data_IF_842819786125
#
_entry.id   IF_842819786125
#
_cell.length_a   1.000
_cell.length_b   1.000
_cell.length_c   1.000
_cell.angle_alpha   90.00
_cell.angle_beta   90.00
_cell.angle_gamma   90.00
#
_symmetry.space_group_name_H-M   'P 1'
#
loop_
_entity.id
_entity.type
_entity.pdbx_description
1 polymer ?
#
# COMPACT_ATOMS: atom_id res chain seq x y z
N UNK A 1 -48.08 5.87 11.29
CA UNK A 1 -47.25 5.48 12.18
C UNK A 1 -45.96 6.34 11.96
N UNK A 2 -45.79 7.05 12.94
CA UNK A 2 -45.16 8.94 13.05
C UNK A 2 -43.73 8.39 12.45
N UNK A 3 -42.81 9.30 11.30
CA UNK A 3 -41.69 9.20 11.12
C UNK A 3 -41.04 10.25 11.88
N UNK A 4 -41.50 10.63 12.32
CA UNK A 4 -40.59 12.39 12.73
C UNK A 4 -40.57 12.10 14.36
N UNK A 5 -39.14 11.28 14.60
CA UNK A 5 -38.74 11.26 15.69
C UNK A 5 -37.05 11.85 15.56
N UNK A 6 -37.01 12.84 15.64
CA UNK A 6 -35.99 14.15 15.54
C UNK A 6 -34.82 13.73 16.81
N UNK A 7 -34.73 13.00 17.41
CA UNK A 7 -33.85 12.39 18.43
C UNK A 7 -32.53 12.61 17.95
N UNK A 8 -32.65 12.04 16.99
CA UNK A 8 -31.04 11.59 16.36
C UNK A 8 -30.84 12.31 15.08
N UNK A 9 -30.37 13.05 14.88
CA UNK A 9 -29.90 13.64 14.10
C UNK A 9 -29.22 13.47 12.45
N UNK A 10 -28.67 12.05 12.64
CA UNK A 10 -28.10 11.20 11.98
C UNK A 10 -28.29 9.99 11.48
N UNK A 11 -28.70 10.23 10.04
CA UNK A 11 -29.24 8.84 9.56
C UNK A 11 -28.42 7.42 9.77
N UNK A 12 -28.68 5.63 10.07
CA UNK A 12 -27.99 4.75 9.80
C UNK A 12 -26.85 4.98 9.26
N UNK A 13 -26.75 5.05 7.41
CA UNK A 13 -25.85 5.53 6.76
C UNK A 13 -24.77 5.90 7.22
N UNK A 14 -24.79 7.14 7.86
CA UNK A 14 -24.25 8.33 7.92
C UNK A 14 -23.38 7.22 9.47
N UNK A 15 -24.16 7.01 10.60
CA UNK A 15 -23.71 6.06 12.07
C UNK A 15 -22.83 4.95 11.24
N UNK A 16 -23.01 4.07 10.14
CA UNK A 16 -21.37 3.63 9.48
C UNK A 16 -20.44 3.77 9.61
N UNK A 17 -20.18 4.88 8.83
CA UNK A 17 -18.82 5.61 8.84
C UNK A 17 -18.14 4.75 7.77
N UNK A 18 -18.52 4.46 6.94
CA UNK A 18 -18.15 3.31 5.51
C UNK A 18 -16.69 4.23 4.93
N UNK A 19 -16.86 5.43 4.86
CA UNK A 19 -15.93 6.11 3.50
C UNK A 19 -15.15 6.75 4.78
N UNK A 20 -14.84 6.48 6.27
CA UNK A 20 -14.24 6.72 7.34
C UNK A 20 -12.19 6.94 7.00
N UNK A 21 -12.24 5.25 5.82
CA UNK A 21 -10.54 5.61 5.49
C UNK A 21 -10.52 6.57 4.11
N UNK A 22 -11.35 7.54 3.77
CA UNK A 22 -10.91 8.03 2.76
C UNK A 22 -10.66 9.58 3.45
N UNK A 23 -10.64 9.95 4.36
CA UNK A 23 -10.35 11.05 5.07
C UNK A 23 -9.11 10.99 5.57
N UNK A 24 -8.37 9.96 5.81
CA UNK A 24 -7.55 9.25 6.30
C UNK A 24 -6.65 9.06 5.17
N UNK A 25 -6.88 8.58 4.25
CA UNK A 25 -6.10 8.43 2.92
C UNK A 25 -5.28 9.63 2.01
N UNK A 26 -6.71 10.54 1.53
CA UNK A 26 -6.64 11.89 1.02
C UNK A 26 -6.15 13.13 2.22
N UNK A 27 -4.89 13.01 2.06
CA UNK A 27 -4.32 14.47 2.76
C UNK A 27 -5.40 15.45 2.91
N UNK A 28 -5.96 16.62 1.75
CA UNK A 28 -6.24 17.52 1.22
C UNK A 28 -7.72 17.71 2.21
N UNK A 29 -8.24 18.48 3.29
CA UNK A 29 -9.63 18.07 3.55
C UNK A 29 -10.49 19.03 1.96
N UNK A 30 -11.55 19.47 2.26
CA UNK A 30 -12.42 20.05 2.05
C UNK A 30 -12.39 21.29 1.86
N UNK A 31 -11.57 22.06 3.04
CA UNK A 31 -11.28 23.75 2.87
C UNK A 31 -10.10 24.16 2.06
N UNK A 32 -9.19 22.87 1.88
CA UNK A 32 -7.55 23.34 1.45
C UNK A 32 -8.00 22.67 0.29
N UNK A 33 -8.90 21.60 -0.60
CA UNK A 33 -9.25 21.49 -1.73
C UNK A 33 -10.03 22.52 -2.16
N UNK A 34 -10.62 23.66 -1.11
CA UNK A 34 -11.19 25.00 -2.45
C UNK A 34 -10.05 25.51 -2.19
N UNK A 35 -9.14 26.37 -1.28
CA UNK A 35 -8.00 26.80 -1.56
C UNK A 35 -7.16 26.35 -2.91
N UNK A 36 -6.96 25.18 -3.03
CA UNK A 36 -6.02 24.95 -4.29
C UNK A 36 -6.69 25.04 -5.44
N UNK A 37 -8.46 24.82 -5.48
CA UNK A 37 -9.26 25.19 -6.65
C UNK A 37 -9.27 27.11 -6.90
N UNK A 38 -9.18 27.23 -5.90
CA UNK A 38 -9.41 29.10 -6.05
C UNK A 38 -8.12 29.18 -6.49
N UNK A 39 -6.82 28.81 -5.99
CA UNK A 39 -5.16 28.83 -6.90
C UNK A 39 -5.21 28.29 -7.99
N UNK A 40 -5.69 27.61 -8.71
CA UNK A 40 -5.97 27.66 -10.08
C UNK A 40 -7.10 28.37 -10.79
N UNK A 41 -7.93 28.80 -10.43
CA UNK A 41 -9.19 28.98 -11.19
C UNK A 41 -9.97 28.60 -11.53
N UNK A 42 -10.28 27.55 -11.09
CA UNK A 42 -11.60 26.27 -10.87
C UNK A 42 -12.69 26.33 -10.19
N UNK A 43 -13.64 26.38 -9.99
CA UNK A 43 -15.11 25.98 -9.45
C UNK A 43 -15.14 24.69 -8.79
N UNK A 44 -14.49 23.69 -9.04
CA UNK A 44 -14.95 22.30 -9.14
C UNK A 44 -13.87 21.54 -9.01
N UNK A 45 -13.51 20.03 -8.42
CA UNK A 45 -12.73 18.79 -9.21
C UNK A 45 -13.17 18.19 -10.27
N UNK A 46 -14.26 18.21 -10.73
CA UNK A 46 -15.02 17.68 -12.38
C UNK A 46 -14.50 18.71 -13.33
N UNK A 47 -14.48 20.10 -12.91
CA UNK A 47 -13.56 20.89 -14.20
C UNK A 47 -12.62 20.94 -13.92
N UNK A 48 -11.74 20.59 -13.02
CA UNK A 48 -10.04 20.18 -13.29
C UNK A 48 -9.96 18.73 -13.99
N UNK A 49 -11.15 17.79 -13.82
CA UNK A 49 -11.13 16.71 -14.38
C UNK A 49 -11.49 16.49 -15.98
N UNK A 50 -11.79 17.68 -16.51
CA UNK A 50 -12.83 17.84 -17.60
C UNK A 50 -11.68 18.67 -18.21
N UNK A 51 -10.93 19.06 -17.73
CA UNK A 51 -9.60 20.71 -18.49
C UNK A 51 -8.73 19.26 -18.27
N UNK A 52 -9.10 18.60 -17.88
CA UNK A 52 -7.07 17.44 -17.66
C UNK A 52 -7.31 15.98 -18.76
N UNK A 53 -8.14 15.68 -18.75
CA UNK A 53 -8.81 14.34 -19.38
C UNK A 53 -9.49 14.75 -20.47
N UNK A 54 -8.80 13.80 -21.47
CA UNK A 54 -9.66 13.98 -23.28
C UNK A 54 -10.74 13.50 -22.76
N UNK A 55 -12.31 13.29 -23.14
CA UNK A 55 -13.60 13.46 -22.99
C UNK A 55 -13.42 12.01 -23.69
N UNK A 56 -12.93 11.92 -24.52
CA UNK A 56 -13.04 10.63 -25.61
C UNK A 56 -12.65 9.20 -24.88
N UNK A 57 -11.82 9.20 -23.63
CA UNK A 57 -11.31 8.56 -23.14
C UNK A 57 -11.43 8.21 -21.43
N UNK A 58 -12.76 9.25 -21.21
CA UNK A 58 -13.13 9.66 -19.68
C UNK A 58 -14.41 8.34 -19.85
N UNK A 59 -14.39 7.69 -18.47
CA UNK A 59 -15.75 6.75 -18.50
C UNK A 59 -16.73 7.83 -17.61
N UNK A 60 -17.88 7.64 -18.18
CA UNK A 60 -18.79 8.18 -17.78
C UNK A 60 -19.44 7.58 -16.42
N UNK A 61 -19.50 6.04 -16.53
CA UNK A 61 -19.97 5.09 -16.10
C UNK A 61 -19.46 5.12 -14.66
N UNK A 62 -19.76 4.81 -13.26
CA UNK A 62 -19.02 4.84 -12.32
C UNK A 62 -18.77 3.17 -12.33
N UNK A 63 -17.23 3.35 -11.36
CA UNK A 63 -16.64 1.85 -11.37
C UNK A 63 -17.67 0.75 -10.42
N UNK A 64 -18.26 -0.26 -10.97
CA UNK A 64 -18.76 -1.15 -10.70
C UNK A 64 -18.06 -2.24 -9.72
N UNK A 65 -18.39 -1.40 -8.44
CA UNK A 65 -17.38 -2.17 -6.84
C UNK A 65 -18.62 -1.76 -5.86
N UNK A 66 -18.05 -3.20 -4.79
CA UNK A 66 -18.81 -3.16 -3.90
C UNK A 66 -18.83 -1.54 -3.08
N UNK A 67 -19.78 -1.61 -2.17
CA UNK A 67 -19.64 -0.23 -0.98
C UNK A 67 -18.39 -0.22 -0.55
N UNK A 68 -18.03 0.76 -0.39
CA UNK A 68 -17.09 1.00 0.54
C UNK A 68 -17.31 0.18 2.39
N UNK A 69 -16.15 -0.35 2.81
CA UNK A 69 -16.19 -0.92 4.07
C UNK A 69 -15.24 -0.12 4.79
N UNK A 70 -15.90 -0.08 6.38
CA UNK A 70 -14.78 0.59 7.20
C UNK A 70 -13.77 -0.37 7.27
N UNK A 71 -12.43 0.07 7.74
CA UNK A 71 -11.18 -0.59 7.75
C UNK A 71 -11.17 -1.96 8.94
N UNK A 72 -12.32 -1.87 9.82
CA UNK A 72 -12.11 -2.97 11.08
C UNK A 72 -12.88 -4.12 10.03
N UNK A 73 -13.98 -3.69 9.36
CA UNK A 73 -14.87 -5.09 8.70
C UNK A 73 -13.71 -5.48 7.39
N UNK A 74 -12.90 -4.34 6.38
CA UNK A 74 -12.42 -4.63 6.06
C UNK A 74 -10.72 -5.85 6.18
N UNK A 75 -10.38 -5.31 7.66
CA UNK A 75 -9.39 -6.37 7.92
C UNK A 75 -10.00 -8.06 8.98
N UNK A 76 -10.99 -7.87 9.00
CA UNK A 76 -12.03 -9.14 9.14
C UNK A 76 -12.62 -10.01 8.56
N UNK A 77 -12.40 -9.01 7.04
CA UNK A 77 -13.17 -9.97 5.76
C UNK A 77 -11.73 -10.46 5.42
N UNK A 78 -10.68 -10.02 5.31
CA UNK A 78 -9.47 -10.34 4.90
C UNK A 78 -8.88 -11.52 6.04
N UNK A 79 -9.03 -11.27 6.83
CA UNK A 79 -8.90 -12.61 8.39
C UNK A 79 -9.78 -13.36 7.94
N UNK A 80 -11.11 -13.80 7.50
CA UNK A 80 -12.04 -14.23 7.01
C UNK A 80 -11.74 -15.72 5.90
N UNK A 81 -11.33 -14.52 4.95
CA UNK A 81 -10.20 -15.37 3.85
C UNK A 81 -9.54 -16.13 3.96
N UNK A 82 -8.07 -15.36 4.44
CA UNK A 82 -7.04 -16.01 5.08
C UNK A 82 -7.15 -17.29 5.79
N UNK A 83 -8.40 -17.61 6.87
CA UNK A 83 -8.64 -18.28 7.54
C UNK A 83 -8.85 -19.59 6.79
N UNK A 84 -9.42 -19.41 5.50
CA UNK A 84 -9.67 -20.85 4.42
C UNK A 84 -8.35 -21.14 4.04
N UNK A 85 -7.38 -20.62 3.84
CA UNK A 85 -5.62 -21.41 3.92
C UNK A 85 -5.48 -22.40 5.18
N UNK A 86 -4.62 -23.58 4.10
CA UNK A 86 -3.89 -24.75 5.09
C UNK A 86 -2.81 -24.29 5.64
N UNK A 87 -2.32 -23.89 6.50
CA UNK A 87 -0.73 -23.94 6.78
C UNK A 87 -0.25 -25.16 6.77
N UNK A 88 0.29 -26.15 5.96
CA UNK A 88 1.12 -27.03 5.95
C UNK A 88 2.75 -27.23 6.62
N UNK A 89 3.16 -28.22 6.82
CA UNK A 89 4.91 -28.48 6.46
C UNK A 89 4.81 -28.71 5.65
N UNK A 90 5.55 -27.81 4.76
CA UNK A 90 5.86 -27.74 3.29
C UNK A 90 6.74 -28.15 3.04
N UNK A 91 7.33 -29.62 2.89
CA UNK A 91 8.82 -30.49 2.32
C UNK A 91 8.83 -30.38 0.60
N UNK A 92 8.14 -29.71 -0.12
CA UNK A 92 7.79 -29.44 -1.52
C UNK A 92 9.45 -29.21 -2.17
N UNK A 93 10.43 -28.23 -1.36
CA UNK A 93 11.23 -27.62 -2.23
C UNK A 93 11.02 -27.19 -2.78
N UNK A 94 11.79 -26.87 -4.22
CA UNK A 94 11.81 -26.75 -5.15
C UNK A 94 12.50 -24.86 -5.35
N UNK A 95 12.96 -24.45 -4.62
CA UNK A 95 13.29 -22.85 -4.47
C UNK A 95 12.71 -21.94 -3.07
N UNK A 96 11.76 -22.46 -2.54
CA UNK A 96 11.09 -22.41 -1.23
C UNK A 96 11.26 -23.05 -0.19
N UNK A 97 11.83 -22.70 0.83
CA UNK A 97 12.19 -23.24 2.09
C UNK A 97 11.84 -22.68 3.49
N UNK A 98 11.32 -23.31 4.40
CA UNK A 98 10.47 -22.59 5.57
C UNK A 98 11.71 -21.83 6.38
N UNK A 99 11.56 -21.28 7.05
CA UNK A 99 12.50 -20.87 7.35
C UNK A 99 12.10 -19.50 9.34
N UNK A 100 13.00 -19.82 9.73
CA UNK A 100 12.44 -18.95 11.17
C UNK A 100 12.90 -17.61 10.78
N UNK A 101 12.22 -16.65 10.37
CA UNK A 101 12.42 -15.33 10.74
C UNK A 101 12.39 -14.49 12.00
N UNK A 102 13.65 -13.98 12.60
CA UNK A 102 13.66 -13.54 13.95
C UNK A 102 12.49 -12.35 14.24
N UNK A 103 12.21 -12.63 15.23
CA UNK A 103 11.13 -11.69 15.29
C UNK A 103 11.24 -9.96 15.76
N UNK A 104 13.20 -10.04 16.22
CA UNK A 104 13.47 -8.52 15.88
C UNK A 104 13.32 -8.31 14.70
N UNK A 105 13.57 -8.84 13.36
CA UNK A 105 13.60 -8.42 12.06
C UNK A 105 12.09 -8.08 11.82
N UNK A 106 11.68 -9.35 11.75
CA UNK A 106 10.02 -8.49 11.52
C UNK A 106 9.13 -7.64 11.82
N UNK A 107 9.26 -7.39 13.04
CA UNK A 107 9.16 -6.30 14.37
C UNK A 107 9.54 -4.80 13.53
N UNK A 108 10.43 -4.62 13.49
CA UNK A 108 11.72 -3.69 13.59
C UNK A 108 11.90 -2.83 12.36
N UNK A 109 12.12 -4.10 11.13
CA UNK A 109 12.17 -3.52 9.60
C UNK A 109 11.10 -3.80 8.85
N UNK A 110 10.07 -5.30 9.24
CA UNK A 110 9.53 -5.31 7.97
C UNK A 110 7.65 -4.61 8.41
N UNK A 111 7.94 -4.46 9.50
CA UNK A 111 6.50 -4.25 10.02
C UNK A 111 6.57 -2.42 10.27
N UNK A 112 7.82 -2.08 10.00
CA UNK A 112 8.04 -0.77 10.59
C UNK A 112 8.24 0.23 9.12
N UNK A 113 7.08 1.20 8.96
CA UNK A 113 7.11 2.73 8.02
C UNK A 113 8.35 3.19 7.74
N UNK A 114 9.42 3.38 8.76
CA UNK A 114 10.54 3.93 8.29
C UNK A 114 11.64 3.24 7.40
N UNK A 115 11.13 2.07 7.46
CA UNK A 115 11.82 0.96 6.61
C UNK A 115 10.93 1.05 5.06
N UNK A 116 10.12 0.52 5.13
CA UNK A 116 8.61 0.18 3.80
C UNK A 116 8.15 1.65 3.04
N UNK A 117 8.48 2.97 3.84
CA UNK A 117 7.98 3.84 3.23
C UNK A 117 8.67 4.66 2.26
N UNK A 118 10.47 4.34 2.28
CA UNK A 118 11.05 5.32 1.15
C UNK A 118 10.94 4.60 -0.05
N UNK A 119 11.14 5.13 -0.88
CA UNK A 119 11.50 4.05 -2.18
C UNK A 119 13.08 4.52 -2.47
N UNK A 120 13.40 4.18 -3.87
CA UNK A 120 14.69 3.90 -3.94
C UNK A 120 16.06 4.86 -4.06
N UNK A 121 16.90 5.00 -3.05
CA UNK A 121 17.77 5.82 -2.80
C UNK A 121 18.74 6.26 -3.75
N UNK A 122 17.95 7.28 -4.38
CA UNK A 122 18.49 8.35 -5.53
C UNK A 122 19.09 9.73 -4.57
N UNK A 123 18.93 9.93 -3.08
CA UNK A 123 19.69 10.84 -2.18
C UNK A 123 19.96 10.01 -1.35
N UNK A 124 21.80 10.21 -1.95
CA UNK A 124 22.27 9.00 -0.73
C UNK A 124 22.59 9.49 0.83
N UNK A 125 22.58 10.67 1.07
CA UNK A 125 22.41 11.52 2.29
C UNK A 125 22.02 11.27 3.28
N UNK A 126 20.33 11.25 2.93
CA UNK A 126 18.96 11.08 4.14
C UNK A 126 18.91 9.31 3.74
N UNK A 127 19.97 8.11 2.81
CA UNK A 127 19.45 7.10 2.64
C UNK A 127 20.68 6.52 3.20
N UNK A 128 21.78 6.60 4.02
CA UNK A 128 22.73 5.85 4.55
C UNK A 128 22.52 4.42 5.04
N UNK A 129 21.84 4.51 5.68
CA UNK A 129 21.06 3.02 6.48
C UNK A 129 20.63 2.13 5.64
N UNK A 130 19.67 2.27 4.64
CA UNK A 130 19.57 1.69 3.72
C UNK A 130 20.75 0.75 2.79
N UNK A 131 21.26 2.10 2.37
CA UNK A 131 22.21 1.81 1.48
C UNK A 131 23.65 0.64 2.35
N UNK A 132 23.87 1.06 3.82
CA UNK A 132 24.57 0.01 4.41
C UNK A 132 24.02 -1.26 4.68
N UNK A 133 22.87 -1.63 4.67
CA UNK A 133 21.99 -2.52 4.72
C UNK A 133 22.31 -3.53 3.73
N UNK A 134 22.13 -2.63 1.96
CA UNK A 134 22.26 -3.22 1.09
C UNK A 134 23.36 -3.91 0.21
N UNK A 135 24.60 -3.14 0.89
CA UNK A 135 26.27 -3.48 0.98
C UNK A 135 26.32 -4.66 1.51
N UNK A 136 25.87 -4.09 3.28
CA UNK A 136 26.17 -5.98 3.66
C UNK A 136 25.33 -7.38 2.98
N UNK A 137 23.93 -6.97 2.33
CA UNK A 137 23.54 -8.04 1.30
C UNK A 137 24.54 -8.58 0.38
N UNK A 138 25.19 -7.26 -0.31
CA UNK A 138 25.86 -7.93 -1.02
C UNK A 138 27.72 -8.30 -0.74
N UNK A 139 28.02 -7.92 0.32
CA UNK A 139 29.55 -8.72 0.99
C UNK A 139 28.85 -10.03 1.95
N UNK A 140 27.12 -10.31 1.72
CA UNK A 140 26.96 -11.99 2.57
C UNK A 140 27.13 -12.28 1.16
N UNK A 141 26.57 -11.81 -0.03
CA UNK A 141 26.27 -12.95 -1.25
C UNK A 141 27.68 -13.20 -2.01
N UNK A 142 28.60 -12.02 -1.95
CA UNK A 142 30.07 -12.66 -2.31
C UNK A 142 30.91 -13.51 -1.36
N UNK A 143 30.91 -13.52 0.15
CA UNK A 143 31.27 -13.98 0.95
C UNK A 143 30.80 -15.61 0.78
N UNK A 144 29.94 -15.82 0.19
CA UNK A 144 29.36 -17.13 0.18
C UNK A 144 29.46 -18.09 -0.93
N UNK A 145 29.48 -16.88 -2.39
CA UNK A 145 29.81 -17.79 -3.18
C UNK A 145 30.88 -17.14 -4.03
N UNK A 146 31.79 -16.79 -3.40
CA UNK A 146 33.13 -16.60 -3.63
C UNK A 146 33.19 -15.44 -4.64
N UNK A 147 32.25 -15.05 -5.76
CA UNK A 147 32.15 -14.40 -6.44
C UNK A 147 32.66 -12.53 -5.88
N UNK A 148 33.35 -11.66 -7.11
CA UNK A 148 33.89 -10.62 -7.02
C UNK A 148 32.85 -9.53 -6.14
N UNK A 149 31.74 -9.43 -7.04
CA UNK A 149 31.23 -8.47 -7.26
C UNK A 149 29.75 -9.44 -7.15
N UNK A 150 28.77 -9.06 -6.15
CA UNK A 150 27.17 -8.81 -6.28
C UNK A 150 26.31 -7.45 -6.59
N UNK A 151 25.00 -7.67 -7.18
CA UNK A 151 24.01 -7.04 -7.03
C UNK A 151 23.44 -6.72 -6.24
N UNK A 152 22.48 -5.84 -5.84
CA UNK A 152 21.69 -5.20 -4.88
C UNK A 152 20.42 -5.49 -4.43
N UNK A 153 20.33 -7.13 -5.00
CA UNK A 153 18.85 -7.64 -5.46
C UNK A 153 18.66 -7.93 -7.02
N UNK A 154 17.89 -8.97 -7.20
CA UNK A 154 16.92 -9.49 -8.55
C UNK A 154 15.73 -9.69 -8.18
N UNK A 155 14.99 -9.63 -8.74
CA UNK A 155 13.12 -10.36 -8.68
C UNK A 155 12.91 -11.61 -8.07
N UNK A 156 13.52 -12.85 -8.45
CA UNK A 156 13.32 -14.17 -8.20
C UNK A 156 14.78 -15.02 -8.56
N UNK A 157 14.84 -16.21 -8.31
CA UNK A 157 15.76 -17.10 -8.83
C UNK A 157 15.47 -17.01 -10.60
N UNK A 158 14.38 -17.01 -10.82
CA UNK A 158 14.21 -17.77 -11.90
C UNK A 158 14.52 -16.63 -13.41
N UNK A 159 13.95 -15.12 -12.79
CA UNK A 159 14.46 -13.92 -13.64
C UNK A 159 16.04 -13.75 -13.68
N UNK A 160 16.92 -14.09 -12.01
CA UNK A 160 18.01 -13.86 -12.15
C UNK A 160 18.47 -14.78 -13.59
N UNK A 161 18.49 -15.26 -13.41
CA UNK A 161 19.19 -16.73 -14.73
C UNK A 161 19.07 -16.16 -15.97
N UNK A 162 18.26 -15.49 -16.30
CA UNK A 162 17.73 -14.68 -18.05
C UNK A 162 18.76 -13.52 -17.87
N UNK A 163 19.35 -13.11 -16.83
CA UNK A 163 20.55 -12.08 -16.55
C UNK A 163 21.83 -12.08 -16.56
N UNK A 164 22.42 -13.45 -16.59
CA UNK A 164 23.94 -13.81 -16.24
C UNK A 164 24.35 -13.84 -17.63
#
# INVERSE_FOLDING_TARGET
MNIHDTRFPATLEQLEQRDDFVGRHVGPDAAETRAMLDTLGLDSLDQLIDKVIPASILSTAPLALPKGRSEPEALALLRAIADKNRVLRSFIGTGYHDTFTPAVILRNVLENPAWYTAYTPYQPEISQGRLEALLNFQTMVTDLTGLEIANASLLDEAVSYTHL
#
